data_IF_851991195466
#
_entry.id   IF_851991195466
#
_cell.length_a   1.000
_cell.length_b   1.000
_cell.length_c   1.000
_cell.angle_alpha   90.00
_cell.angle_beta   90.00
_cell.angle_gamma   90.00
#
_symmetry.space_group_name_H-M   'P 1'
#
loop_
_entity.id
_entity.type
_entity.pdbx_description
1 polymer ?
#
# COMPACT_ATOMS: atom_id res chain seq x y z
N UNK A 1 -1.56 -10.82 52.23
CA UNK A 1 -2.59 -11.26 51.38
C UNK A 1 -3.16 -10.19 50.75
N UNK A 2 -3.65 -8.90 51.71
CA UNK A 2 -3.74 -7.64 51.15
C UNK A 2 -3.05 -6.60 50.39
N UNK A 3 -1.86 -7.03 50.31
CA UNK A 3 -1.16 -6.08 49.13
C UNK A 3 -1.27 -7.08 48.10
N UNK A 4 -1.19 -8.30 48.06
CA UNK A 4 -0.91 -9.14 46.84
C UNK A 4 -2.30 -8.39 46.38
N UNK A 5 -3.52 -8.71 46.73
CA UNK A 5 -4.84 -8.52 45.97
C UNK A 5 -4.91 -6.74 45.85
N UNK A 6 -4.01 -5.81 46.19
CA UNK A 6 -4.29 -4.16 46.03
C UNK A 6 -3.54 -4.16 44.91
N UNK A 7 -2.35 -5.15 44.41
CA UNK A 7 -1.41 -4.66 43.09
C UNK A 7 -2.22 -5.58 41.96
N UNK A 8 -2.92 -6.58 42.21
CA UNK A 8 -3.57 -7.35 41.15
C UNK A 8 -4.87 -6.28 41.04
N UNK A 9 -5.41 -5.38 41.98
CA UNK A 9 -6.48 -4.49 41.33
C UNK A 9 -5.91 -3.48 40.52
N UNK A 10 -5.01 -3.01 41.23
CA UNK A 10 -4.12 -1.74 40.57
C UNK A 10 -4.26 -1.88 39.19
N UNK A 11 -3.18 -3.04 38.74
CA UNK A 11 -2.66 -3.59 37.36
C UNK A 11 -4.14 -3.73 36.02
N UNK A 12 -5.48 -3.68 36.86
CA UNK A 12 -6.50 -4.28 36.43
C UNK A 12 -6.81 -3.03 35.82
N UNK A 13 -6.99 -1.87 37.31
CA UNK A 13 -7.37 -0.61 36.67
C UNK A 13 -6.74 0.38 35.69
N UNK A 14 -5.17 -0.12 35.93
CA UNK A 14 -4.57 0.47 34.77
C UNK A 14 -4.66 0.06 33.54
N UNK A 15 -4.75 -1.61 32.90
CA UNK A 15 -5.39 -2.09 32.13
C UNK A 15 -6.31 -1.57 31.44
N UNK A 16 -7.77 -1.73 32.26
CA UNK A 16 -9.26 -0.68 32.16
C UNK A 16 -8.89 0.36 31.32
N UNK A 17 -8.22 1.47 32.28
CA UNK A 17 -7.70 2.86 31.63
C UNK A 17 -7.11 2.84 30.00
N UNK A 18 -5.78 2.23 30.37
CA UNK A 18 -5.34 1.90 28.83
C UNK A 18 -6.01 1.65 27.82
N UNK A 19 -7.21 0.24 27.99
CA UNK A 19 -7.98 0.09 26.79
C UNK A 19 -9.15 1.21 26.60
N UNK A 20 -9.33 1.49 27.91
CA UNK A 20 -10.92 2.48 27.37
C UNK A 20 -9.73 3.94 26.88
N UNK A 21 -8.61 4.38 26.71
CA UNK A 21 -8.03 5.58 25.82
C UNK A 21 -7.72 5.05 24.85
N UNK A 22 -7.34 4.03 24.43
CA UNK A 22 -7.59 3.60 23.03
C UNK A 22 -8.41 3.61 22.28
N UNK A 23 -9.24 2.93 22.49
CA UNK A 23 -10.65 2.61 22.09
C UNK A 23 -11.22 4.40 21.93
N UNK A 24 -11.10 5.47 23.46
CA UNK A 24 -11.47 6.85 22.93
C UNK A 24 -10.95 7.40 21.54
N UNK A 25 -9.15 6.91 21.86
CA UNK A 25 -8.83 7.45 20.29
C UNK A 25 -8.84 7.21 19.40
N UNK A 26 -9.07 5.40 18.67
CA UNK A 26 -9.78 4.62 18.06
C UNK A 26 -11.18 5.63 17.17
N UNK A 27 -12.26 5.95 18.21
CA UNK A 27 -13.54 6.63 18.23
C UNK A 27 -13.22 8.17 17.30
N UNK A 28 -11.53 8.47 17.47
CA UNK A 28 -11.69 10.09 16.88
C UNK A 28 -11.06 9.59 15.59
N UNK A 29 -10.21 8.74 15.66
CA UNK A 29 -10.01 8.42 13.85
C UNK A 29 -11.03 7.75 12.76
N UNK A 30 -11.99 7.31 13.69
CA UNK A 30 -13.33 6.75 12.92
C UNK A 30 -14.55 7.96 12.19
N UNK A 31 -14.48 9.44 13.16
CA UNK A 31 -15.21 10.23 12.55
C UNK A 31 -14.36 11.20 11.57
N UNK A 32 -13.16 10.99 11.12
CA UNK A 32 -12.77 11.50 9.59
C UNK A 32 -13.16 9.96 8.53
N UNK A 33 -14.15 10.34 9.00
CA UNK A 33 -15.17 9.70 7.16
C UNK A 33 -16.27 9.20 7.27
N UNK A 34 -17.15 10.01 7.84
CA UNK A 34 -18.37 10.23 7.39
C UNK A 34 -18.52 10.38 6.05
N UNK A 35 -19.87 9.75 5.26
CA UNK A 35 -20.19 9.94 3.87
C UNK A 35 -19.66 11.62 3.66
N UNK A 36 -18.74 11.15 2.64
CA UNK A 36 -18.71 12.89 1.91
C UNK A 36 -20.14 12.94 1.47
N UNK A 37 -20.76 14.11 1.64
CA UNK A 37 -21.68 14.42 0.82
C UNK A 37 -21.41 14.95 -0.37
N UNK A 38 -22.29 14.48 -1.16
CA UNK A 38 -22.48 14.92 -2.73
C UNK A 38 -22.35 16.63 -2.98
N UNK A 39 -20.92 17.28 -2.79
CA UNK A 39 -21.30 18.65 -3.14
C UNK A 39 -20.46 18.09 -4.95
N UNK A 40 -21.94 18.58 -5.36
CA UNK A 40 -21.94 18.74 -6.83
C UNK A 40 -21.09 20.28 -6.48
N UNK A 41 -19.89 19.69 -7.46
CA UNK A 41 -19.71 21.42 -8.19
C UNK A 41 -20.34 21.14 -8.98
N UNK A 42 -21.32 22.01 -8.93
CA UNK A 42 -21.85 22.41 -10.05
C UNK A 42 -20.67 22.94 -10.73
N UNK A 43 -19.66 22.23 -11.99
CA UNK A 43 -19.01 22.70 -13.05
C UNK A 43 -19.96 23.52 -13.78
N UNK A 44 -19.48 25.20 -13.81
CA UNK A 44 -20.68 26.10 -14.35
C UNK A 44 -20.19 25.36 -15.90
N UNK A 45 -21.34 25.19 -16.37
CA UNK A 45 -21.97 24.44 -17.88
C UNK A 45 -21.36 25.18 -18.76
N UNK A 46 -20.26 25.21 -18.92
CA UNK A 46 -19.11 25.93 -20.44
C UNK A 46 -18.18 25.28 -20.69
N UNK A 47 -19.03 23.74 -20.99
CA UNK A 47 -17.99 22.58 -21.79
C UNK A 47 -18.60 23.05 -23.53
N UNK A 48 -17.75 23.63 -23.88
CA UNK A 48 -17.78 23.99 -25.53
C UNK A 48 -17.94 22.14 -25.77
N UNK A 49 -19.08 22.51 -26.63
CA UNK A 49 -19.89 21.05 -27.53
C UNK A 49 -19.08 20.52 -28.53
N UNK A 50 -17.75 19.49 -28.25
CA UNK A 50 -17.29 18.49 -28.27
C UNK A 50 -16.66 17.78 -27.90
N UNK A 51 -17.26 16.59 -26.95
CA UNK A 51 -16.95 15.51 -26.44
C UNK A 51 -17.99 14.77 -26.31
N UNK A 52 -18.56 14.07 -27.74
CA UNK A 52 -18.96 12.94 -28.09
C UNK A 52 -18.16 11.29 -27.52
N UNK A 53 -18.72 10.31 -26.65
CA UNK A 53 -17.74 9.52 -26.20
C UNK A 53 -17.40 9.41 -24.68
N UNK A 54 -18.49 8.92 -23.77
CA UNK A 54 -17.94 8.69 -22.54
C UNK A 54 -17.87 7.51 -22.62
N UNK A 55 -16.32 7.31 -22.44
CA UNK A 55 -15.86 5.47 -21.86
C UNK A 55 -15.83 5.56 -20.44
N UNK A 56 -17.00 5.80 -19.68
CA UNK A 56 -17.11 5.66 -18.33
C UNK A 56 -17.13 3.80 -18.25
N UNK A 57 -17.34 3.21 -19.25
CA UNK A 57 -17.18 1.21 -18.87
C UNK A 57 -15.88 0.93 -18.18
N UNK A 58 -15.04 1.84 -18.75
CA UNK A 58 -13.62 1.42 -18.27
C UNK A 58 -12.82 1.59 -16.79
N UNK A 59 -13.99 2.06 -15.78
CA UNK A 59 -13.77 2.38 -14.47
C UNK A 59 -14.07 0.92 -14.37
N UNK A 60 -13.22 -0.06 -13.79
CA UNK A 60 -12.65 -1.39 -13.44
C UNK A 60 -13.02 -1.23 -12.15
N UNK A 61 -13.79 -1.48 -11.18
CA UNK A 61 -13.38 -1.31 -9.79
C UNK A 61 -12.79 -2.30 -9.56
N UNK A 62 -11.04 -2.49 -10.19
CA UNK A 62 -10.42 -3.19 -9.13
C UNK A 62 -10.20 -2.94 -7.92
N UNK A 63 -11.76 -4.04 -7.29
CA UNK A 63 -11.00 -4.16 -5.51
C UNK A 63 -9.20 -4.03 -5.24
N UNK A 64 -9.20 -3.44 -5.45
CA UNK A 64 -7.24 -3.40 -4.80
C UNK A 64 -7.51 -3.28 -3.19
N UNK A 65 -7.18 -4.84 -2.93
CA UNK A 65 -6.98 -5.31 -1.81
C UNK A 65 -5.54 -4.11 -1.40
N UNK A 66 -5.92 -3.90 -0.15
CA UNK A 66 -4.42 -2.71 -0.14
C UNK A 66 -3.24 -4.14 0.33
N UNK A 67 -3.09 -3.88 -0.76
CA UNK A 67 -1.24 -5.03 -0.42
C UNK A 67 -0.20 -4.66 0.25
N UNK A 68 0.37 -5.03 1.03
CA UNK A 68 1.55 -4.17 1.81
C UNK A 68 2.80 -5.23 1.70
N UNK A 69 3.34 -4.61 1.06
CA UNK A 69 4.76 -5.61 0.20
C UNK A 69 5.82 -5.13 1.97
N UNK A 70 5.55 -4.96 2.74
CA UNK A 70 6.47 -4.90 3.75
C UNK A 70 7.95 -4.72 3.46
N UNK A 71 8.05 -3.24 2.35
CA UNK A 71 9.39 -2.57 1.76
C UNK A 71 9.76 -1.63 2.26
N UNK A 72 9.27 -1.18 3.31
CA UNK A 72 9.83 0.32 3.76
C UNK A 72 11.46 0.37 4.15
N UNK A 73 12.10 -1.04 4.33
CA UNK A 73 13.47 -0.59 4.24
C UNK A 73 14.08 0.13 3.06
N UNK A 74 13.66 -0.19 1.62
CA UNK A 74 13.63 0.35 0.46
C UNK A 74 13.64 2.17 0.51
N UNK A 75 12.91 2.42 1.42
CA UNK A 75 12.55 4.01 1.43
C UNK A 75 13.79 4.76 1.50
N UNK A 76 15.14 3.88 1.85
CA UNK A 76 16.13 4.83 2.29
C UNK A 76 17.30 4.83 0.64
N UNK A 77 16.70 4.93 -0.50
CA UNK A 77 16.74 4.63 -1.76
C UNK A 77 16.41 5.56 -2.61
N UNK A 78 15.11 6.03 -1.92
CA UNK A 78 14.68 7.50 -2.46
C UNK A 78 16.04 8.79 -3.28
N UNK A 79 15.26 8.70 -4.98
CA UNK A 79 16.04 9.86 -5.44
C UNK A 79 17.47 9.16 -5.63
N UNK A 80 17.89 7.97 -5.79
CA UNK A 80 19.09 7.12 -6.00
C UNK A 80 18.91 6.70 -7.20
N UNK A 81 19.97 6.46 -8.43
CA UNK A 81 19.70 6.44 -9.84
C UNK A 81 19.68 4.50 -9.47
N UNK A 82 19.17 3.39 -10.67
CA UNK A 82 19.09 2.71 -10.46
C UNK A 82 20.31 1.40 -10.66
N UNK A 83 21.57 2.58 -11.43
CA UNK A 83 23.00 2.25 -11.60
C UNK A 83 23.58 2.16 -10.68
N UNK A 84 23.87 2.88 -9.18
CA UNK A 84 24.39 3.33 -8.15
C UNK A 84 24.72 1.97 -7.20
N UNK A 85 23.14 1.38 -7.34
CA UNK A 85 23.57 0.43 -6.15
C UNK A 85 25.24 -0.94 -6.00
N UNK A 86 25.31 -0.93 -4.78
CA UNK A 86 25.83 -2.00 -4.34
C UNK A 86 25.36 -3.35 -4.40
N UNK A 87 26.07 -4.02 -4.96
CA UNK A 87 25.75 -5.68 -4.88
C UNK A 87 24.88 -6.19 -3.51
N UNK A 88 24.92 -5.81 -3.02
CA UNK A 88 24.62 -6.16 -1.11
C UNK A 88 22.97 -5.33 -1.34
N UNK A 89 23.38 -4.02 -1.42
CA UNK A 89 21.74 -3.27 -2.32
C UNK A 89 20.88 -3.89 -2.97
N UNK A 90 21.36 -4.53 -4.26
CA UNK A 90 20.56 -4.66 -5.27
C UNK A 90 20.00 -6.40 -4.38
N UNK A 91 20.69 -6.77 -3.75
CA UNK A 91 19.81 -8.44 -3.07
C UNK A 91 18.71 -7.84 -2.29
N UNK A 92 18.72 -7.06 -1.19
CA UNK A 92 17.64 -6.46 -0.76
C UNK A 92 16.54 -6.38 -1.73
N UNK A 93 16.58 -5.59 -3.00
CA UNK A 93 15.51 -5.28 -3.89
C UNK A 93 14.92 -6.62 -4.76
N UNK A 94 15.85 -7.72 -4.66
CA UNK A 94 15.97 -9.24 -4.95
C UNK A 94 15.07 -9.55 -3.99
N UNK A 95 15.11 -9.73 -2.54
CA UNK A 95 15.00 -10.67 -1.81
C UNK A 95 13.15 -10.34 -1.70
N UNK A 96 12.99 -8.94 -1.77
CA UNK A 96 11.74 -8.50 -1.93
C UNK A 96 11.21 -9.06 -2.75
N UNK A 97 11.62 -8.93 -4.21
CA UNK A 97 10.57 -9.37 -5.32
C UNK A 97 10.52 -10.46 -5.49
N UNK A 98 11.54 -11.93 -4.97
CA UNK A 98 11.15 -13.16 -4.63
C UNK A 98 10.25 -13.64 -3.78
N UNK A 99 9.58 -12.69 -2.69
CA UNK A 99 8.44 -12.82 -2.01
C UNK A 99 7.14 -12.49 -2.89
N UNK A 100 7.00 -12.11 -3.60
CA UNK A 100 5.89 -11.10 -4.22
C UNK A 100 5.29 -12.60 -5.40
N UNK A 101 3.92 -12.20 -5.34
CA UNK A 101 3.31 -13.16 -6.44
C UNK A 101 3.67 -11.98 -7.77
N UNK A 102 3.20 -13.38 -9.02
CA UNK A 102 3.59 -12.84 -10.28
C UNK A 102 2.95 -11.60 -10.70
N UNK A 103 1.50 -11.37 -9.63
CA UNK A 103 0.35 -10.54 -10.48
C UNK A 103 0.64 -9.48 -9.14
N UNK A 104 1.38 -9.30 -8.31
CA UNK A 104 1.79 -8.67 -7.61
C UNK A 104 3.15 -7.32 -7.50
N UNK A 105 3.83 -8.00 -8.19
CA UNK A 105 4.79 -7.39 -8.97
C UNK A 105 5.10 -5.77 -9.92
N UNK A 106 3.42 -6.37 -11.02
CA UNK A 106 3.32 -4.68 -11.29
C UNK A 106 3.21 -3.22 -10.59
N UNK A 107 2.16 -4.15 -9.48
CA UNK A 107 1.91 -3.14 -8.50
C UNK A 107 3.21 -2.36 -7.34
N UNK A 108 3.91 -3.43 -7.28
CA UNK A 108 5.17 -3.42 -6.51
C UNK A 108 5.71 -1.95 -7.04
N UNK A 109 6.26 -2.36 -8.79
CA UNK A 109 6.76 -1.43 -9.26
C UNK A 109 6.02 -0.15 -9.01
N UNK A 110 5.13 -0.34 -9.31
CA UNK A 110 4.35 1.39 -9.58
C UNK A 110 4.25 2.01 -8.25
N UNK A 111 4.48 1.04 -6.76
CA UNK A 111 4.36 1.52 -5.92
C UNK A 111 6.74 2.15 -5.66
N UNK A 112 7.34 1.37 -6.12
CA UNK A 112 8.93 2.28 -6.20
C UNK A 112 8.17 3.40 -6.80
N UNK A 113 8.48 3.61 -8.08
CA UNK A 113 7.77 4.49 -8.90
C UNK A 113 7.48 5.75 -8.32
N UNK A 114 5.91 5.76 -7.63
CA UNK A 114 5.68 6.70 -6.85
C UNK A 114 6.24 7.16 -5.37
N UNK A 115 7.46 6.31 -4.76
CA UNK A 115 8.32 6.83 -4.10
C UNK A 115 9.49 7.32 -4.45
N UNK A 116 9.46 7.27 -5.98
CA UNK A 116 11.12 8.24 -6.36
C UNK A 116 11.88 6.89 -6.05
N UNK A 117 11.27 5.92 -5.87
CA UNK A 117 12.81 4.93 -6.34
C UNK A 117 12.54 3.80 -7.00
N UNK A 118 13.95 4.27 -7.79
CA UNK A 118 14.30 3.21 -9.19
C UNK A 118 14.74 1.58 -9.07
N UNK A 119 14.48 1.02 -9.64
CA UNK A 119 14.44 -0.84 -9.60
C UNK A 119 15.82 -0.44 -10.14
N UNK A 120 16.70 -1.36 -9.67
CA UNK A 120 18.44 -1.51 -9.87
C UNK A 120 17.82 -2.30 -11.79
N UNK A 121 19.15 -1.92 -12.25
CA UNK A 121 19.13 -2.06 -13.91
C UNK A 121 18.84 -3.63 -13.97
N UNK A 122 19.89 -4.47 -13.07
CA UNK A 122 19.97 -5.60 -13.18
C UNK A 122 19.09 -6.38 -12.96
N UNK A 123 17.93 -5.82 -12.00
CA UNK A 123 16.70 -6.76 -11.67
C UNK A 123 15.40 -6.31 -12.91
N UNK A 124 15.59 -5.48 -13.44
CA UNK A 124 14.76 -4.76 -14.61
C UNK A 124 14.12 -6.27 -15.58
N UNK A 125 15.55 -7.22 -15.92
CA UNK A 125 15.28 -8.45 -16.69
C UNK A 125 14.41 -9.32 -16.20
N UNK A 126 14.64 -9.42 -14.39
CA UNK A 126 14.63 -10.71 -14.18
C UNK A 126 12.64 -10.32 -13.60
N UNK A 127 12.42 -8.99 -13.26
CA UNK A 127 10.81 -8.65 -12.79
C UNK A 127 9.84 -9.00 -14.00
N UNK A 128 10.52 -8.42 -15.12
CA UNK A 128 9.89 -8.88 -16.56
C UNK A 128 9.54 -10.39 -16.57
N UNK A 129 10.56 -11.32 -16.56
CA UNK A 129 10.55 -12.57 -16.59
C UNK A 129 9.60 -13.35 -15.66
N UNK A 130 9.70 -13.03 -14.30
CA UNK A 130 9.00 -13.10 -13.77
C UNK A 130 7.36 -13.13 -13.80
N UNK A 131 7.04 -11.55 -13.86
CA UNK A 131 5.69 -11.62 -14.71
C UNK A 131 5.03 -12.55 -15.42
N UNK A 132 6.12 -12.91 -17.07
CA UNK A 132 5.25 -12.99 -18.12
C UNK A 132 5.18 -15.10 -17.45
N UNK A 133 6.04 -15.56 -16.63
CA UNK A 133 6.34 -16.98 -16.29
C UNK A 133 4.90 -17.37 -15.60
N UNK A 134 4.20 -16.06 -14.47
CA UNK A 134 3.03 -16.07 -14.09
C UNK A 134 2.13 -15.73 -15.04
N UNK A 135 1.96 -15.06 -16.16
CA UNK A 135 0.99 -15.10 -17.14
C UNK A 135 0.53 -16.31 -17.66
N UNK A 136 1.70 -17.13 -18.10
CA UNK A 136 1.52 -18.32 -18.56
C UNK A 136 1.34 -19.59 -18.13
N UNK A 137 1.24 -19.68 -16.32
CA UNK A 137 0.35 -20.83 -15.45
C UNK A 137 -1.02 -20.13 -15.58
N UNK A 138 -1.97 -18.85 -15.71
CA UNK A 138 -2.66 -18.87 -15.60
C UNK A 138 -3.88 -19.41 -17.00
N UNK A 139 -2.76 -19.07 -18.27
CA UNK A 139 -3.24 -19.42 -19.24
C UNK A 139 -3.54 -20.72 -19.58
N UNK A 140 -2.98 -21.64 -18.92
CA UNK A 140 -2.40 -23.31 -18.75
C UNK A 140 -3.58 -24.31 -17.79
N UNK A 141 -4.35 -23.59 -17.20
CA UNK A 141 -5.64 -23.62 -15.95
C UNK A 141 -6.78 -23.67 -16.23
#
# INVERSE_FOLDING_TARGET
MGILIGLVVFVFVLLAAGIFLVLKLNKKNEQVNGPVPESVREIPSECCGAHEVCEFEELIVKSQEIVYFEDEELDRFKGRNGTDYSDEQIDEFRDVLYTLLPKEINSWLKSLESREIQLPSILNQEARQLIADGIKTKKAS
#
